data_IF_945575013705
#
_entry.id   IF_945575013705
#
_cell.length_a   1.000
_cell.length_b   1.000
_cell.length_c   1.000
_cell.angle_alpha   90.00
_cell.angle_beta   90.00
_cell.angle_gamma   90.00
#
_symmetry.space_group_name_H-M   'P 1'
#
loop_
_entity.id
_entity.type
_entity.pdbx_description
1 polymer ?
#
# COMPACT_ATOMS: atom_id res chain seq x y z
N UNK A 1 -19.67 -16.48 -20.12
CA UNK A 1 -18.91 -15.65 -19.14
C UNK A 1 -17.86 -16.71 -18.37
N UNK A 2 -16.87 -16.50 -19.41
CA UNK A 2 -16.25 -17.80 -19.15
C UNK A 2 -14.56 -17.71 -19.80
N UNK A 3 -13.91 -16.38 -19.47
CA UNK A 3 -12.89 -15.81 -20.00
C UNK A 3 -12.14 -15.03 -19.18
N UNK A 4 -12.22 -15.47 -17.95
CA UNK A 4 -11.28 -14.23 -16.59
C UNK A 4 -9.89 -15.20 -16.13
N UNK A 5 -9.86 -16.48 -16.25
CA UNK A 5 -8.18 -16.86 -15.31
C UNK A 5 -7.87 -17.53 -16.60
N UNK A 6 -7.16 -16.75 -17.56
CA UNK A 6 -5.60 -17.80 -17.62
C UNK A 6 -5.10 -16.11 -18.19
N UNK A 7 -3.37 -16.26 -17.31
CA UNK A 7 -2.50 -15.23 -17.48
C UNK A 7 -1.56 -14.88 -16.18
N UNK A 8 -1.29 -16.59 -16.09
CA UNK A 8 0.11 -16.75 -14.61
C UNK A 8 0.70 -18.01 -15.14
N UNK A 9 1.47 -18.51 -15.81
CA UNK A 9 2.31 -19.55 -16.69
C UNK A 9 3.29 -18.53 -17.90
N UNK A 10 4.29 -18.67 -17.49
CA UNK A 10 5.87 -18.71 -18.38
C UNK A 10 5.94 -17.49 -19.31
N UNK A 11 6.83 -16.74 -19.19
CA UNK A 11 7.98 -16.27 -20.08
C UNK A 11 9.21 -16.13 -19.52
N UNK A 12 10.21 -16.74 -19.53
CA UNK A 12 11.44 -16.93 -19.37
C UNK A 12 11.77 -15.76 -20.79
N UNK A 13 13.42 -15.97 -20.25
CA UNK A 13 14.15 -14.42 -20.86
C UNK A 13 13.84 -14.56 -22.15
N UNK A 14 13.95 -13.13 -22.54
CA UNK A 14 14.62 -12.45 -23.54
C UNK A 14 15.48 -11.52 -23.44
N UNK A 15 16.54 -11.17 -23.15
CA UNK A 15 17.62 -10.40 -23.67
C UNK A 15 17.14 -9.67 -24.94
N UNK A 16 16.85 -8.15 -25.06
CA UNK A 16 17.17 -7.75 -26.35
C UNK A 16 17.35 -5.81 -26.11
N UNK A 17 18.53 -5.48 -25.91
CA UNK A 17 19.00 -4.18 -25.94
C UNK A 17 18.15 -3.53 -27.48
N UNK A 18 17.15 -2.86 -26.43
CA UNK A 18 16.95 -1.46 -27.36
C UNK A 18 17.03 0.14 -26.49
N UNK A 19 18.55 0.54 -26.66
CA UNK A 19 18.47 2.07 -26.20
C UNK A 19 17.40 2.92 -26.89
N UNK A 20 16.55 3.02 -26.29
CA UNK A 20 16.17 4.83 -26.04
C UNK A 20 16.55 5.64 -25.13
N UNK A 21 17.42 6.22 -25.19
CA UNK A 21 17.95 7.42 -24.51
C UNK A 21 16.73 8.24 -24.48
N UNK A 22 15.99 8.09 -24.12
CA UNK A 22 15.01 8.99 -23.69
C UNK A 22 15.31 9.58 -22.29
N UNK A 23 16.32 10.87 -22.70
CA UNK A 23 16.38 12.06 -21.35
C UNK A 23 15.33 12.49 -21.53
N UNK A 24 14.74 11.84 -20.17
CA UNK A 24 13.66 12.75 -19.61
C UNK A 24 14.32 13.63 -19.05
N UNK A 25 14.59 14.91 -19.36
CA UNK A 25 14.93 15.83 -18.25
C UNK A 25 13.37 16.02 -17.43
N UNK A 26 13.66 15.45 -16.57
CA UNK A 26 12.94 15.83 -15.03
C UNK A 26 13.97 17.13 -14.83
N UNK A 27 12.41 18.08 -15.01
CA UNK A 27 12.46 19.39 -14.46
C UNK A 27 12.74 19.13 -13.04
N UNK A 28 13.57 19.33 -12.15
CA UNK A 28 13.99 19.32 -10.84
C UNK A 28 12.85 20.06 -10.13
N UNK A 29 11.18 19.48 -9.94
CA UNK A 29 10.50 20.18 -9.23
C UNK A 29 10.85 20.60 -7.87
N UNK A 30 10.99 21.99 -8.06
CA UNK A 30 11.03 22.14 -5.87
C UNK A 30 10.69 21.66 -5.28
N UNK A 31 11.76 20.49 -4.86
CA UNK A 31 11.28 19.88 -3.70
C UNK A 31 11.22 20.91 -2.28
N UNK A 32 10.00 21.03 -1.99
CA UNK A 32 9.18 22.12 -1.30
C UNK A 32 9.78 21.15 0.49
N UNK A 33 11.13 21.60 0.92
CA UNK A 33 10.87 20.80 2.10
C UNK A 33 10.18 20.93 3.52
N UNK A 34 9.19 22.26 3.28
CA UNK A 34 7.86 21.84 4.17
C UNK A 34 7.22 21.14 3.91
N UNK A 35 6.85 20.41 2.81
CA UNK A 35 5.71 19.90 2.44
C UNK A 35 6.10 18.29 3.00
N UNK A 36 7.65 18.33 2.64
CA UNK A 36 8.35 17.04 3.36
C UNK A 36 8.07 16.78 4.17
N UNK A 37 8.51 17.92 5.33
CA UNK A 37 8.58 17.82 6.80
C UNK A 37 6.82 17.34 7.34
N UNK A 38 5.56 18.25 6.85
CA UNK A 38 4.94 18.19 7.30
C UNK A 38 4.16 16.86 7.16
N UNK A 39 4.60 15.92 5.63
CA UNK A 39 4.35 14.78 5.17
C UNK A 39 4.77 14.15 6.25
N UNK A 40 6.09 14.26 6.66
CA UNK A 40 7.00 12.91 7.01
C UNK A 40 6.35 13.42 9.04
N UNK A 41 6.10 14.68 9.19
CA UNK A 41 5.22 14.78 10.92
C UNK A 41 3.98 13.90 11.32
N UNK A 42 3.07 13.89 10.03
CA UNK A 42 1.59 13.06 9.44
C UNK A 42 1.81 12.05 9.88
N UNK A 43 2.72 11.30 9.01
CA UNK A 43 3.04 9.73 9.13
C UNK A 43 3.42 9.68 10.62
N UNK A 44 4.77 10.35 10.88
CA UNK A 44 5.17 9.59 12.05
C UNK A 44 4.21 9.81 13.52
N UNK A 45 2.96 10.16 13.38
CA UNK A 45 1.78 10.67 14.62
C UNK A 45 0.65 9.55 14.14
N UNK A 46 0.86 8.86 13.10
CA UNK A 46 -0.27 7.45 12.89
C UNK A 46 0.63 6.77 13.60
N UNK A 47 -0.34 5.98 14.54
CA UNK A 47 0.14 4.57 15.54
C UNK A 47 -0.51 3.61 15.26
N UNK A 48 -1.77 3.61 15.43
CA UNK A 48 -2.65 2.72 15.19
C UNK A 48 -4.11 2.97 14.49
N UNK A 49 -4.42 2.82 13.00
CA UNK A 49 -5.58 2.98 12.20
C UNK A 49 -5.94 2.26 11.73
N UNK A 50 -7.76 2.41 11.26
CA UNK A 50 -8.29 1.94 10.24
C UNK A 50 -9.11 3.01 9.34
N UNK A 51 -8.56 2.51 7.94
CA UNK A 51 -9.14 3.41 6.98
C UNK A 51 -9.84 2.43 5.68
N UNK A 52 -10.98 2.63 5.37
CA UNK A 52 -11.32 2.10 4.36
C UNK A 52 -11.04 2.45 2.64
N UNK A 53 -11.17 1.55 2.18
CA UNK A 53 -10.16 1.84 0.54
C UNK A 53 -11.06 1.41 -0.31
N UNK A 54 -10.69 2.63 -1.65
CA UNK A 54 -11.26 1.49 -3.02
C UNK A 54 -9.91 1.68 -3.86
N UNK A 55 -9.76 0.88 -4.42
CA UNK A 55 -8.17 0.79 -5.54
C UNK A 55 -8.63 0.49 -6.83
N UNK A 56 -8.71 1.36 -8.07
CA UNK A 56 -8.88 1.33 -9.40
C UNK A 56 -7.45 1.22 -9.83
N UNK A 57 -7.40 0.33 -11.14
CA UNK A 57 -6.43 0.40 -11.99
C UNK A 57 -6.35 0.71 -13.25
N UNK A 58 -5.59 1.15 -13.97
CA UNK A 58 -5.47 1.76 -15.16
C UNK A 58 -6.46 1.01 -16.18
N UNK A 59 -6.99 0.37 -16.28
CA UNK A 59 -8.04 -1.17 -17.09
C UNK A 59 -9.48 -0.62 -16.33
N UNK A 60 -9.73 0.28 -15.28
CA UNK A 60 -11.15 0.68 -15.08
C UNK A 60 -11.69 -0.54 -13.47
N UNK A 61 -9.96 -1.82 -13.44
CA UNK A 61 -11.20 -2.81 -12.58
C UNK A 61 -10.88 -1.93 -10.60
N UNK A 62 -11.89 -1.90 -10.24
CA UNK A 62 -11.95 -1.73 -8.83
C UNK A 62 -12.32 -2.80 -7.86
N UNK A 63 -11.61 -2.59 -6.91
CA UNK A 63 -11.33 -3.71 -5.36
C UNK A 63 -11.53 -2.47 -4.35
N UNK A 64 -12.48 -2.92 -3.32
CA UNK A 64 -12.98 -2.50 -2.38
C UNK A 64 -12.01 -3.12 -0.99
N UNK A 65 -12.03 -2.32 0.02
CA UNK A 65 -11.26 -2.56 1.29
C UNK A 65 -11.00 -2.36 2.65
N UNK A 66 -9.91 -2.79 3.60
CA UNK A 66 -9.86 -2.15 4.51
C UNK A 66 -8.53 -1.84 4.85
N UNK A 67 -7.83 -0.86 5.02
CA UNK A 67 -5.97 -0.80 5.57
C UNK A 67 -6.58 -0.81 7.24
N UNK A 68 -5.86 -1.53 8.09
CA UNK A 68 -5.19 -1.68 9.39
C UNK A 68 -4.41 -1.68 9.55
N UNK A 69 -3.48 -0.69 10.13
CA UNK A 69 -1.98 -0.44 10.39
C UNK A 69 -1.64 -0.29 12.38
N UNK A 70 -0.93 -0.97 12.71
CA UNK A 70 -0.15 -1.42 14.06
C UNK A 70 0.79 -0.97 13.64
N UNK A 71 1.20 -0.14 14.15
CA UNK A 71 3.06 0.14 14.05
C UNK A 71 3.57 0.09 15.48
N UNK A 72 4.81 -0.28 14.98
CA UNK A 72 5.38 -0.66 13.72
C UNK A 72 5.40 -1.64 13.02
N UNK A 73 5.55 -1.71 12.20
CA UNK A 73 5.66 -2.69 10.91
C UNK A 73 4.25 -3.44 10.29
N UNK A 74 3.20 -3.73 11.41
CA UNK A 74 1.78 -4.61 11.35
C UNK A 74 1.10 -3.57 10.35
N UNK A 75 0.90 -4.82 9.38
CA UNK A 75 -0.49 -4.10 9.06
C UNK A 75 -1.49 -4.90 8.39
N UNK A 76 -2.56 -4.71 8.00
CA UNK A 76 -3.58 -5.68 6.94
C UNK A 76 -4.28 -4.75 6.02
N UNK A 77 -4.08 -5.33 4.97
CA UNK A 77 -4.71 -4.47 3.63
C UNK A 77 -5.89 -6.38 3.53
N UNK A 78 -7.12 -5.48 3.27
CA UNK A 78 -8.39 -6.85 3.30
C UNK A 78 -9.17 -6.64 2.47
N UNK A 79 -8.82 -7.24 1.59
CA UNK A 79 -9.83 -6.77 0.03
C UNK A 79 -11.03 -7.46 0.18
N UNK A 80 -12.09 -7.10 0.16
CA UNK A 80 -13.42 -7.28 0.31
C UNK A 80 -13.91 -8.49 -0.99
N UNK A 81 -14.95 -9.32 -0.85
CA UNK A 81 -15.08 -10.10 -1.69
C UNK A 81 -16.21 -9.14 -2.96
N UNK A 82 -15.67 -9.37 -4.05
CA UNK A 82 -15.14 -10.12 -4.78
C UNK A 82 -13.75 -11.22 -4.99
N UNK A 83 -12.64 -9.85 -4.77
CA UNK A 83 -11.89 -9.34 -4.85
C UNK A 83 -10.76 -10.95 -3.86
N UNK A 84 -10.02 -11.60 -4.41
CA UNK A 84 -9.10 -12.69 -3.49
C UNK A 84 -8.02 -12.36 -3.10
N UNK A 85 -7.67 -11.51 -2.48
CA UNK A 85 -6.36 -11.16 -2.06
C UNK A 85 -6.12 -10.86 -0.25
N UNK A 86 -5.38 -11.23 0.59
CA UNK A 86 -5.24 -10.59 1.80
C UNK A 86 -3.84 -10.53 1.91
N UNK A 87 -3.24 -9.18 2.28
CA UNK A 87 -1.71 -9.11 2.56
C UNK A 87 -1.72 -8.50 3.96
N UNK A 88 -0.93 -9.65 4.49
CA UNK A 88 -0.38 -9.01 6.18
C UNK A 88 1.16 -8.90 5.96
N UNK A 89 1.15 -7.64 7.03
CA UNK A 89 2.70 -7.59 7.42
C UNK A 89 3.00 -7.46 8.73
N UNK A 90 4.42 -7.94 8.87
CA UNK A 90 5.30 -7.95 10.35
C UNK A 90 6.82 -7.22 9.97
N UNK A 91 7.38 -7.36 11.26
CA UNK A 91 8.65 -6.75 10.98
C UNK A 91 9.70 -8.15 9.78
N UNK A 92 9.24 -8.91 9.67
CA UNK A 92 10.24 -9.80 8.64
C UNK A 92 9.82 -9.70 7.20
N UNK A 93 8.51 -9.92 7.39
CA UNK A 93 7.63 -9.90 5.99
C UNK A 93 6.43 -9.58 5.23
N UNK A 94 6.15 -9.38 4.42
CA UNK A 94 4.62 -9.73 4.05
C UNK A 94 4.18 -10.45 3.32
N UNK A 95 3.18 -11.30 3.71
CA UNK A 95 2.64 -12.19 3.31
C UNK A 95 1.43 -11.68 2.92
N UNK A 96 1.58 -12.73 1.66
CA UNK A 96 -0.18 -12.30 0.80
C UNK A 96 -0.93 -13.89 0.52
N UNK A 97 -1.96 -13.68 0.88
CA UNK A 97 -2.69 -14.84 0.56
C UNK A 97 -3.62 -14.73 -0.41
N UNK A 98 -3.91 -15.93 -1.40
CA UNK A 98 -5.01 -16.03 -2.48
C UNK A 98 -6.23 -16.98 -2.18
N UNK A 99 -7.08 -16.65 -1.96
CA UNK A 99 -8.28 -16.93 -1.82
C UNK A 99 -9.02 -17.54 -2.81
N UNK A 100 -8.67 -17.99 -4.47
CA UNK A 100 -9.06 -18.70 -5.19
C UNK A 100 -7.68 -19.77 -5.54
N UNK A 101 -6.34 -19.22 -5.61
CA UNK A 101 -5.88 -20.31 -5.63
C UNK A 101 -4.67 -20.78 -4.25
N UNK A 102 -5.61 -20.74 -3.39
CA UNK A 102 -5.12 -21.32 -1.91
C UNK A 102 -4.02 -21.06 -1.82
N UNK A 103 -2.92 -20.22 -2.37
CA UNK A 103 -1.38 -19.68 -2.48
C UNK A 103 -1.35 -18.72 -1.35
N UNK A 104 -0.01 -19.33 -0.42
CA UNK A 104 0.63 -18.72 0.72
C UNK A 104 2.18 -17.86 -0.17
N UNK A 105 1.99 -16.68 -0.75
CA UNK A 105 3.64 -15.81 -0.83
C UNK A 105 3.97 -15.11 0.14
N UNK A 106 5.43 -14.70 0.39
CA UNK A 106 6.42 -13.87 1.36
C UNK A 106 6.94 -13.16 0.26
N UNK A 107 7.35 -11.50 0.59
CA UNK A 107 8.42 -11.18 0.25
C UNK A 107 8.81 -10.40 1.64
N UNK A 108 10.05 -9.47 1.19
CA UNK A 108 10.68 -8.59 2.44
C UNK A 108 9.93 -7.78 3.09
N UNK A 109 9.57 -7.56 4.00
CA UNK A 109 9.15 -6.49 5.08
C UNK A 109 9.00 -5.01 3.95
N UNK A 110 10.47 -4.87 4.11
CA UNK A 110 10.94 -3.63 3.13
C UNK A 110 10.68 -3.26 1.69
N UNK A 111 10.25 -4.24 1.12
CA UNK A 111 9.69 -4.13 -0.30
C UNK A 111 8.08 -3.79 -0.13
N UNK A 112 7.46 -3.58 0.76
CA UNK A 112 6.00 -3.54 1.08
C UNK A 112 5.42 -1.76 0.34
N UNK A 113 4.41 -1.64 -0.64
CA UNK A 113 4.14 -0.56 -0.60
C UNK A 113 3.97 0.53 -0.06
N UNK A 114 3.36 -0.25 1.60
CA UNK A 114 2.49 0.82 2.28
C UNK A 114 4.06 1.10 3.38
N UNK A 115 5.15 0.72 3.25
CA UNK A 115 6.40 0.90 4.05
C UNK A 115 6.66 2.37 4.56
N UNK A 116 6.45 3.22 3.82
CA UNK A 116 6.13 4.43 4.04
C UNK A 116 4.91 4.87 5.46
N UNK A 117 4.42 4.08 5.52
CA UNK A 117 3.49 4.21 6.89
C UNK A 117 3.98 3.50 7.96
N UNK A 118 4.41 2.27 7.73
CA UNK A 118 5.00 1.50 9.01
C UNK A 118 6.25 1.88 9.76
N UNK A 119 6.88 2.85 9.59
CA UNK A 119 8.28 2.77 10.31
C UNK A 119 8.56 3.90 10.06
N UNK A 120 8.24 4.80 11.72
CA UNK A 120 8.84 6.13 11.99
C UNK A 120 10.35 6.76 11.88
N UNK A 121 10.45 7.93 11.52
CA UNK A 121 11.91 8.04 10.72
C UNK A 121 11.34 9.86 10.62
N UNK A 122 13.00 10.13 9.21
CA UNK A 122 12.71 10.67 8.14
C UNK A 122 12.35 10.23 6.54
N UNK A 123 11.78 10.49 6.35
CA UNK A 123 11.04 10.42 5.03
C UNK A 123 12.61 10.15 3.80
N UNK A 124 13.00 10.58 3.77
CA UNK A 124 14.58 10.73 3.25
C UNK A 124 15.26 9.63 3.20
N UNK A 125 15.31 8.82 4.56
CA UNK A 125 15.68 7.47 5.04
C UNK A 125 16.08 6.52 4.00
N UNK A 126 14.99 6.30 3.71
CA UNK A 126 14.52 5.05 2.64
C UNK A 126 13.73 5.69 1.43
N UNK A 127 13.51 6.75 1.12
CA UNK A 127 12.75 7.13 -0.59
C UNK A 127 13.40 8.59 -0.75
N UNK A 128 13.65 8.44 -1.97
CA UNK A 128 13.94 9.87 -2.83
C UNK A 128 13.00 10.85 -3.27
N UNK A 129 12.72 12.11 -2.67
CA UNK A 129 11.89 12.65 -3.23
C UNK A 129 12.07 13.53 -4.56
N UNK A 130 10.96 13.48 -5.74
CA UNK A 130 10.62 13.59 -7.49
C UNK A 130 10.50 14.41 -7.22
N UNK A 131 8.87 14.83 -6.83
CA UNK A 131 7.76 16.27 -6.87
C UNK A 131 7.24 16.11 -5.48
N UNK A 132 7.10 17.34 -5.42
CA UNK A 132 6.08 18.15 -4.38
C UNK A 132 5.28 18.79 -4.83
N UNK A 133 3.95 18.83 -4.42
CA UNK A 133 3.04 19.61 -5.15
C UNK A 133 2.07 20.08 -4.03
N UNK A 134 1.36 21.55 -3.42
CA UNK A 134 1.18 22.16 -2.65
C UNK A 134 -0.42 21.87 -3.66
N UNK A 135 -1.76 21.32 -3.73
CA UNK A 135 -2.66 21.29 -4.62
C UNK A 135 -4.23 21.70 -3.68
N UNK A 136 -5.31 22.48 -3.81
CA UNK A 136 -6.38 22.62 -2.97
C UNK A 136 -5.65 22.43 -1.59
N UNK A 137 -6.46 21.16 -1.19
CA UNK A 137 -6.67 21.08 0.27
C UNK A 137 -5.46 20.14 0.33
N UNK A 138 -4.54 19.61 -0.14
CA UNK A 138 -3.77 18.44 -0.46
C UNK A 138 -2.55 19.07 -0.54
N UNK A 139 -1.32 18.56 0.78
CA UNK A 139 -0.04 18.04 0.53
C UNK A 139 0.23 16.75 -0.21
N UNK A 140 1.06 16.49 -1.90
CA UNK A 140 1.21 15.81 -2.42
C UNK A 140 2.94 15.53 -2.70
N UNK A 141 3.00 14.07 -2.27
CA UNK A 141 4.69 13.91 -2.85
C UNK A 141 4.58 12.55 -3.75
N UNK A 142 5.49 12.97 -4.46
CA UNK A 142 5.89 11.42 -5.28
C UNK A 142 7.71 11.23 -4.91
N UNK A 143 7.77 9.89 -5.09
CA UNK A 143 8.73 9.76 -4.27
C UNK A 143 9.04 8.41 -5.03
N UNK A 144 10.72 8.05 -4.74
CA UNK A 144 11.12 6.52 -5.19
C UNK A 144 11.60 5.83 -3.62
N UNK A 145 11.38 4.64 -4.22
CA UNK A 145 11.47 3.58 -2.86
C UNK A 145 12.93 2.70 -3.11
N UNK A 146 13.90 3.04 -2.23
CA UNK A 146 15.22 2.66 -2.80
C UNK A 146 15.13 0.95 -2.51
N UNK A 147 14.45 0.71 -1.85
CA UNK A 147 14.64 -0.91 -1.86
C UNK A 147 14.02 -1.30 -2.97
N UNK A 148 12.52 -1.31 -2.86
CA UNK A 148 11.58 -1.99 -3.87
C UNK A 148 11.50 -1.50 -5.54
N UNK A 149 12.55 -0.03 -5.87
CA UNK A 149 12.78 0.69 -7.24
C UNK A 149 11.66 0.72 -7.47
N UNK A 150 9.90 0.71 -6.57
CA UNK A 150 9.01 1.44 -7.06
C UNK A 150 9.15 3.14 -6.67
N UNK A 151 8.21 3.62 -8.00
CA UNK A 151 7.66 5.07 -7.55
C UNK A 151 6.14 5.16 -7.18
N UNK A 152 5.86 6.01 -6.31
CA UNK A 152 4.65 6.12 -5.71
C UNK A 152 4.56 7.56 -5.52
N UNK A 153 2.88 7.90 -5.46
CA UNK A 153 2.68 9.51 -5.13
C UNK A 153 1.47 9.49 -3.72
N UNK A 154 2.08 9.99 -2.73
CA UNK A 154 0.92 10.17 -1.78
C UNK A 154 0.43 11.46 -1.64
N UNK A 155 -0.77 11.33 -1.23
CA UNK A 155 -1.75 13.24 -0.89
C UNK A 155 -2.30 12.37 0.37
N UNK A 156 -1.51 13.89 1.26
CA UNK A 156 -2.59 14.35 2.63
C UNK A 156 -3.28 15.15 2.83
N UNK A 157 -4.44 15.55 3.57
CA UNK A 157 -5.50 16.51 3.44
C UNK A 157 -4.49 17.22 4.74
N UNK A 158 -3.97 18.82 4.59
CA UNK A 158 -3.42 19.83 5.10
C UNK A 158 -4.38 19.82 5.95
N UNK A 159 -5.75 19.82 6.11
CA UNK A 159 -6.37 20.24 8.08
C UNK A 159 -6.24 19.19 8.60
N UNK A 160 -7.17 17.87 7.69
CA UNK A 160 -7.40 16.94 8.56
C UNK A 160 -6.00 15.63 8.97
N UNK A 161 -4.55 16.34 8.25
CA UNK A 161 -3.61 14.79 8.24
C UNK A 161 -3.87 14.11 7.63
N UNK A 162 -4.91 13.50 7.16
CA UNK A 162 -5.33 12.09 6.48
C UNK A 162 -4.85 12.21 5.33
N UNK A 163 -4.57 10.40 5.61
CA UNK A 163 -4.01 10.14 4.41
C UNK A 163 -5.57 10.09 3.12
N UNK A 164 -5.19 10.38 1.94
CA UNK A 164 -6.70 10.63 0.95
C UNK A 164 -6.16 9.61 -0.18
N UNK A 165 -4.97 9.46 -0.97
CA UNK A 165 -4.32 8.60 -1.71
C UNK A 165 -3.00 8.09 -1.79
N UNK A 166 -2.99 6.99 -2.57
CA UNK A 166 -1.47 6.16 -2.81
C UNK A 166 -1.87 5.98 -4.22
N UNK A 167 -1.11 6.64 -5.19
CA UNK A 167 -0.61 5.84 -6.25
C UNK A 167 0.44 5.11 -6.54
N UNK A 168 0.62 3.97 -7.30
CA UNK A 168 1.64 2.95 -7.36
C UNK A 168 1.68 3.22 -8.94
N UNK A 169 3.02 3.39 -9.14
CA UNK A 169 3.74 3.37 -11.04
C UNK A 169 4.26 2.17 -10.93
N UNK A 170 3.64 1.38 -12.01
CA UNK A 170 4.19 0.21 -12.89
C UNK A 170 4.00 0.12 -14.21
N UNK A 171 5.26 -0.56 -14.35
CA UNK A 171 5.56 -0.53 -16.12
C UNK A 171 4.24 0.00 -17.03
N UNK A 172 3.32 -0.89 -16.97
CA UNK A 172 2.37 -0.71 -17.80
C UNK A 172 0.65 -0.40 -17.10
N UNK A 173 1.14 -0.04 -15.77
CA UNK A 173 -0.33 -0.01 -15.01
C UNK A 173 0.06 0.86 -13.51
N UNK A 174 -1.09 1.99 -13.88
CA UNK A 174 -1.13 2.63 -12.57
C UNK A 174 -2.43 2.02 -11.21
N UNK A 175 -2.02 2.31 -10.36
CA UNK A 175 -2.45 1.43 -9.25
C UNK A 175 -3.15 2.95 -8.43
N UNK A 176 -4.37 3.39 -8.29
CA UNK A 176 -4.87 4.41 -7.52
C UNK A 176 -5.40 3.72 -6.60
N UNK A 177 -5.24 4.14 -5.19
CA UNK A 177 -5.54 3.50 -3.86
C UNK A 177 -6.66 4.93 -3.39
N UNK A 178 -7.87 4.99 -3.37
CA UNK A 178 -8.68 6.40 -2.80
C UNK A 178 -8.82 5.62 -1.19
N UNK A 179 -8.34 6.55 -0.41
CA UNK A 179 -8.61 6.32 1.14
C UNK A 179 -10.03 7.30 1.31
N UNK A 180 -10.85 6.02 2.24
CA UNK A 180 -11.84 7.24 3.24
C UNK A 180 -11.18 7.81 4.33
N UNK A 181 -12.23 8.08 5.21
CA UNK A 181 -11.96 8.93 6.95
C UNK A 181 -11.06 7.91 7.38
N UNK A 182 -10.00 7.94 7.77
CA UNK A 182 -9.53 7.22 8.81
C UNK A 182 -10.12 7.44 10.84
N UNK A 183 -9.71 6.42 11.04
CA UNK A 183 -10.13 6.28 12.36
C UNK A 183 -9.09 5.51 13.36
N UNK A 184 -8.48 6.47 13.94
CA UNK A 184 -7.91 5.85 15.02
C UNK A 184 -8.53 4.86 16.12
N UNK A 185 -7.23 3.87 16.63
CA UNK A 185 -8.27 2.51 16.69
C UNK A 185 -7.58 2.15 17.84
N UNK A 186 -8.02 1.17 18.80
CA UNK A 186 -6.73 0.11 20.08
C UNK A 186 -7.63 -0.77 20.14
N UNK A 187 -7.38 -1.46 21.27
CA UNK A 187 -7.97 -3.19 21.72
C UNK A 187 -7.80 -3.99 20.31
N UNK A 188 -6.97 -3.55 19.52
CA UNK A 188 -6.49 -4.45 18.09
C UNK A 188 -6.47 -6.17 18.44
N UNK A 189 -7.22 -7.06 17.93
CA UNK A 189 -7.16 -8.44 18.38
C UNK A 189 -5.48 -8.63 17.47
N UNK A 190 -4.88 -9.18 17.70
CA UNK A 190 -3.33 -9.29 17.55
C UNK A 190 -3.38 -10.43 16.52
N UNK A 191 -4.09 -11.04 16.14
CA UNK A 191 -3.83 -12.10 15.19
C UNK A 191 -4.76 -11.77 13.90
N UNK A 192 -5.37 -10.30 13.71
CA UNK A 192 -5.33 -9.73 12.60
C UNK A 192 -3.76 -9.76 11.46
N UNK A 193 -2.66 -9.65 12.31
CA UNK A 193 -1.17 -9.38 11.45
C UNK A 193 -0.64 -10.94 11.34
N UNK A 194 -1.43 -12.13 11.77
CA UNK A 194 -0.56 -13.01 11.44
C UNK A 194 -1.37 -13.98 10.36
N UNK A 195 -0.49 -14.50 9.72
CA UNK A 195 -1.00 -15.44 8.74
C UNK A 195 -0.32 -16.69 8.87
N UNK A 196 -0.93 -17.72 9.78
CA UNK A 196 -0.46 -18.82 9.28
C UNK A 196 -0.14 -19.78 8.37
N UNK A 197 0.91 -20.60 7.96
CA UNK A 197 1.17 -21.59 6.66
C UNK A 197 -0.57 -22.45 6.47
N UNK A 198 -1.03 -22.37 5.68
CA UNK A 198 -2.24 -22.96 5.44
C UNK A 198 -1.65 -24.59 4.89
N UNK A 199 -0.71 -25.47 4.51
CA UNK A 199 -0.03 -26.48 4.76
C UNK A 199 -0.42 -27.37 6.40
N UNK A 200 -0.43 -26.20 7.10
CA UNK A 200 -0.58 -27.14 8.75
C UNK A 200 -1.22 -26.47 9.34
N UNK A 201 -2.12 -25.27 9.07
CA UNK A 201 -3.24 -24.82 9.54
C UNK A 201 -4.33 -24.29 8.74
N UNK A 202 -5.53 -23.87 9.63
CA UNK A 202 -6.46 -23.61 8.63
C UNK A 202 -6.48 -22.63 7.86
N UNK A 203 -6.99 -22.24 6.32
CA UNK A 203 -6.86 -21.10 5.75
C UNK A 203 -7.19 -19.72 6.75
N UNK A 204 -6.65 -19.05 6.12
CA UNK A 204 -7.61 -17.85 6.88
C UNK A 204 -8.95 -17.30 6.69
N UNK A 205 -9.93 -16.69 7.26
CA UNK A 205 -11.32 -16.47 6.98
C UNK A 205 -11.15 -15.23 6.17
N UNK A 206 -12.04 -15.34 5.47
CA UNK A 206 -12.71 -14.02 4.51
C UNK A 206 -12.95 -13.42 5.48
N UNK A 207 -13.39 -11.75 5.34
CA UNK A 207 -13.71 -10.96 6.98
C UNK A 207 -13.93 -9.76 5.71
N UNK A 208 -15.34 -9.58 6.07
CA UNK A 208 -15.63 -8.16 5.45
C UNK A 208 -15.57 -7.30 6.83
N UNK A 209 -16.28 -6.22 6.42
CA UNK A 209 -16.15 -4.75 6.63
C UNK A 209 -16.43 -5.23 8.38
N UNK A 210 -18.07 -5.97 8.52
CA UNK A 210 -18.16 -5.54 10.28
C UNK A 210 -17.73 -6.90 10.61
N UNK A 211 -17.27 -7.65 10.13
CA UNK A 211 -16.17 -8.93 10.85
C UNK A 211 -15.06 -8.14 11.38
N UNK A 212 -14.31 -7.24 10.51
CA UNK A 212 -13.13 -6.40 11.10
C UNK A 212 -13.22 -5.96 11.80
N UNK A 213 -14.55 -5.06 12.10
CA UNK A 213 -14.71 -3.38 12.66
C UNK A 213 -15.07 -4.29 14.61
N UNK A 214 -15.34 -5.71 14.45
CA UNK A 214 -15.73 -6.80 15.73
C UNK A 214 -14.09 -6.45 16.24
N UNK A 215 -12.70 -6.10 15.90
CA UNK A 215 -11.95 -6.81 16.21
C UNK A 215 -11.03 -5.49 16.52
N UNK A 216 -11.62 -4.54 16.56
CA UNK A 216 -10.78 -3.40 16.98
C UNK A 216 -11.79 -2.61 17.74
N UNK A 217 -11.55 -1.55 18.77
CA UNK A 217 -12.46 -0.27 18.94
C UNK A 217 -12.15 0.75 18.06
N UNK A 218 -12.53 1.86 17.73
CA UNK A 218 -12.47 3.20 16.98
C UNK A 218 -12.41 4.51 18.23
N UNK A 219 -11.31 4.89 18.21
CA UNK A 219 -11.57 6.20 19.04
C UNK A 219 -12.20 7.50 18.77
#
# INVERSE_FOLDING_TARGET
MIHFFQQLTKIIFIFSLLLANIKHSYAIAANNSEIVDNITSYINNIKSIAVEFEQVDSNGNSASGMLIIDKPFKFRCNYYEPFPLLIVGNKNYVSVYDFDNKTLSRIKAKENAFYFLLVDGKFSDKFTILDTQDLNDNYIIKFHHHESNKVSQISFNKYSKQIQQLIIFEANNIIAINFAKSYNIHGIDKNLFILKNPKISDPPKRLDKRKLEKRFKKS
#
